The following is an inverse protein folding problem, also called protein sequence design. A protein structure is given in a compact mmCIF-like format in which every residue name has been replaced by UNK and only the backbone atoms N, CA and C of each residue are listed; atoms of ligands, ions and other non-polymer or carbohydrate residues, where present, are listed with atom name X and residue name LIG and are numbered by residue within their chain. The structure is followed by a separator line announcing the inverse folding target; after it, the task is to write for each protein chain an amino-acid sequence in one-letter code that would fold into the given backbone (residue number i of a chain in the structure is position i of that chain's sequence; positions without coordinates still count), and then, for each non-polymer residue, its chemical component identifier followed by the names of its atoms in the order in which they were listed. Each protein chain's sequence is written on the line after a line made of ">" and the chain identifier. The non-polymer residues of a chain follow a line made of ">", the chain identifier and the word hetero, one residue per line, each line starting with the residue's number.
data_IF_830886890843
#
_entry.id   IF_830886890843
#
_cell.length_a   1.000
_cell.length_b   1.000
_cell.length_c   1.000
_cell.angle_alpha   90.00
_cell.angle_beta   90.00
_cell.angle_gamma   90.00
#
_symmetry.space_group_name_H-M   'P 1'
#
loop_
_entity.id
_entity.type
_entity.pdbx_description
1 polymer ?
#
# COMPACT_ATOMS: atom_id res chain seq x y z
N UNK A 1 -12.79 -31.93 68.24
CA UNK A 1 -12.37 -30.07 68.00
C UNK A 1 -11.31 -29.88 67.07
N UNK A 2 -12.30 -28.90 65.93
CA UNK A 2 -11.97 -27.69 65.78
C UNK A 2 -10.63 -27.32 65.38
N UNK A 3 -9.84 -27.11 64.28
CA UNK A 3 -10.51 -26.07 63.33
C UNK A 3 -10.17 -26.37 61.85
N UNK A 4 -10.85 -25.75 60.84
CA UNK A 4 -10.11 -25.47 59.46
C UNK A 4 -9.08 -24.33 59.67
N UNK A 5 -8.67 -24.35 58.61
CA UNK A 5 -7.76 -23.69 57.86
C UNK A 5 -7.47 -23.36 56.29
N UNK A 6 -8.27 -23.51 55.40
CA UNK A 6 -8.59 -23.43 53.67
C UNK A 6 -6.31 -22.55 53.92
N UNK A 7 -5.81 -23.70 52.96
CA UNK A 7 -4.97 -23.26 52.10
C UNK A 7 -5.40 -22.45 50.60
N UNK A 8 -5.98 -20.85 51.56
CA UNK A 8 -6.32 -20.41 49.82
C UNK A 8 -4.99 -20.72 48.72
N UNK A 9 -5.36 -21.72 47.63
CA UNK A 9 -4.80 -20.98 46.19
C UNK A 9 -4.86 -19.66 46.04
N UNK A 10 -3.88 -18.65 46.60
CA UNK A 10 -3.75 -17.38 46.17
C UNK A 10 -3.89 -17.79 44.60
N UNK A 11 -4.34 -17.19 44.05
CA UNK A 11 -4.63 -16.61 42.12
C UNK A 11 -3.34 -16.35 41.96
N UNK A 12 -3.41 -16.00 41.12
CA UNK A 12 -2.07 -15.00 40.23
C UNK A 12 -2.62 -13.25 40.44
N UNK A 13 -2.14 -12.70 41.40
CA UNK A 13 -2.25 -11.18 41.94
C UNK A 13 -2.92 -10.15 40.70
N UNK A 14 -4.01 -9.75 41.18
CA UNK A 14 -4.80 -9.03 40.06
C UNK A 14 -3.99 -8.34 39.21
N UNK A 15 -3.86 -8.48 37.97
CA UNK A 15 -3.01 -7.22 36.94
C UNK A 15 -3.33 -5.84 37.08
N UNK A 16 -2.44 -5.30 37.31
CA UNK A 16 -2.34 -3.57 37.78
C UNK A 16 -3.64 -2.90 37.00
N UNK A 17 -4.30 -2.13 37.81
CA UNK A 17 -5.55 -1.23 36.71
C UNK A 17 -4.80 -0.50 35.83
N UNK A 18 -3.56 0.20 35.52
CA UNK A 18 -2.61 0.47 34.44
C UNK A 18 -1.50 -0.28 34.23
N UNK A 19 -1.64 -1.38 33.05
CA UNK A 19 -0.67 -1.43 32.56
C UNK A 19 0.51 -0.28 31.64
N UNK A 20 1.24 0.92 32.77
CA UNK A 20 2.19 1.26 32.26
C UNK A 20 3.25 0.43 31.24
N UNK A 21 3.34 0.51 29.92
CA UNK A 21 4.14 0.20 28.90
C UNK A 21 5.29 1.32 28.82
N UNK A 22 6.12 0.49 29.64
CA UNK A 22 7.60 1.39 29.77
C UNK A 22 7.77 2.01 28.43
N UNK A 23 8.25 3.47 28.44
CA UNK A 23 8.34 3.91 27.50
C UNK A 23 9.81 3.48 26.73
N UNK A 24 9.68 2.67 25.61
CA UNK A 24 10.64 1.86 24.65
C UNK A 24 12.03 3.69 25.10
N UNK A 25 12.88 3.27 25.09
CA UNK A 25 14.03 3.96 25.11
C UNK A 25 14.17 3.97 23.52
N UNK A 26 14.00 5.35 23.00
CA UNK A 26 14.61 4.98 21.64
C UNK A 26 15.90 4.62 21.55
N UNK A 27 16.60 3.17 21.15
CA UNK A 27 17.34 2.81 21.04
C UNK A 27 18.27 3.45 19.45
N UNK A 28 19.32 3.72 19.46
CA UNK A 28 19.86 4.46 18.92
C UNK A 28 20.49 3.81 17.70
N UNK A 29 19.55 4.41 16.17
CA UNK A 29 19.97 2.82 15.28
C UNK A 29 21.31 3.68 14.50
N UNK A 30 22.24 2.78 14.43
CA UNK A 30 23.42 3.00 13.92
C UNK A 30 23.19 2.67 12.37
N UNK A 31 22.72 1.94 12.50
CA UNK A 31 22.48 1.34 10.59
C UNK A 31 21.77 2.30 9.92
N UNK A 32 20.81 2.75 10.55
CA UNK A 32 19.91 4.05 10.19
C UNK A 32 20.98 4.78 9.74
N UNK A 33 21.53 5.81 11.07
CA UNK A 33 22.89 6.81 10.43
C UNK A 33 23.55 6.21 9.40
N UNK A 34 24.04 5.00 9.62
CA UNK A 34 25.48 4.63 8.34
C UNK A 34 24.66 5.00 7.54
N UNK A 35 23.21 4.24 7.07
CA UNK A 35 23.03 4.77 4.96
C UNK A 35 22.89 6.10 5.03
N UNK A 36 22.49 6.65 6.21
CA UNK A 36 22.09 8.30 6.29
C UNK A 36 23.48 9.10 5.35
N UNK A 37 24.54 8.89 6.09
CA UNK A 37 26.06 9.63 6.12
C UNK A 37 26.19 8.59 4.34
N UNK A 38 26.28 7.68 4.19
CA UNK A 38 26.61 7.07 3.03
C UNK A 38 25.85 7.51 1.79
N UNK A 39 24.72 7.74 1.87
CA UNK A 39 24.16 8.39 0.90
C UNK A 39 24.47 10.12 0.63
N UNK A 40 24.49 10.82 1.44
CA UNK A 40 25.70 11.84 1.49
C UNK A 40 26.89 11.95 1.44
N UNK A 41 27.40 11.00 1.94
CA UNK A 41 29.04 10.91 1.35
C UNK A 41 29.53 10.63 0.01
N UNK A 42 28.42 10.15 -0.67
CA UNK A 42 28.50 9.47 -2.19
C UNK A 42 28.31 10.90 -2.81
N UNK A 43 27.20 11.40 -2.05
CA UNK A 43 26.88 12.73 -3.17
C UNK A 43 28.28 13.72 -2.74
N UNK A 44 28.67 13.82 -1.95
CA UNK A 44 29.74 14.98 -1.79
C UNK A 44 30.76 14.42 -2.25
N UNK A 45 31.50 13.45 -2.30
CA UNK A 45 32.55 12.53 -3.16
C UNK A 45 32.39 12.80 -4.82
N UNK A 46 31.12 11.77 -4.91
CA UNK A 46 30.45 12.15 -6.45
C UNK A 46 30.44 13.73 -7.18
N UNK A 47 30.08 15.04 -6.68
CA UNK A 47 29.71 16.44 -6.69
C UNK A 47 31.36 17.05 -7.05
N UNK A 48 32.12 16.99 -5.56
CA UNK A 48 33.23 17.68 -5.87
C UNK A 48 34.24 17.11 -6.66
N UNK A 49 34.79 15.44 -6.80
CA UNK A 49 35.49 14.83 -7.62
C UNK A 49 35.60 15.26 -9.20
N UNK A 50 37.01 15.24 -9.42
CA UNK A 50 37.12 16.12 -11.00
C UNK A 50 36.29 15.44 -12.24
N UNK A 51 36.34 16.52 -12.90
CA UNK A 51 35.45 15.99 -14.49
C UNK A 51 35.53 14.73 -14.91
N UNK A 52 34.35 13.56 -15.24
CA UNK A 52 34.80 12.18 -15.51
C UNK A 52 34.95 12.12 -17.29
N UNK A 53 35.27 11.41 -17.66
CA UNK A 53 35.91 11.45 -19.12
C UNK A 53 34.34 11.10 -20.00
N UNK A 54 34.13 11.83 -20.83
CA UNK A 54 32.75 11.95 -21.87
C UNK A 54 32.73 10.59 -22.34
N UNK A 55 31.34 9.99 -21.99
CA UNK A 55 30.66 9.10 -22.68
C UNK A 55 30.86 9.23 -23.91
N UNK A 56 31.04 7.83 -24.66
CA UNK A 56 31.04 8.05 -26.23
C UNK A 56 29.89 6.94 -26.45
N UNK A 57 29.36 7.04 -26.97
CA UNK A 57 28.12 6.16 -27.77
C UNK A 57 28.63 5.42 -28.73
N UNK A 58 27.61 3.54 -29.15
CA UNK A 58 28.82 3.07 -30.27
C UNK A 58 28.68 3.21 -31.19
N UNK A 59 28.14 4.58 -32.06
CA UNK A 59 28.27 5.62 -32.93
C UNK A 59 29.26 6.14 -33.06
N UNK A 60 30.50 6.47 -32.12
CA UNK A 60 31.60 7.48 -31.85
C UNK A 60 31.53 8.91 -31.10
N UNK A 61 30.15 9.40 -31.00
CA UNK A 61 29.46 10.94 -30.52
C UNK A 61 29.89 10.89 -28.93
N UNK A 62 30.77 11.55 -28.83
CA UNK A 62 30.96 12.21 -27.58
C UNK A 62 30.05 13.11 -26.94
N UNK A 63 29.32 12.76 -25.03
CA UNK A 63 28.55 13.17 -24.42
C UNK A 63 29.49 13.75 -23.57
N UNK A 64 29.55 15.02 -23.43
CA UNK A 64 30.36 15.61 -22.38
C UNK A 64 29.82 15.56 -21.28
N UNK A 65 30.36 15.03 -20.09
CA UNK A 65 29.05 15.07 -18.38
C UNK A 65 29.61 16.20 -18.09
N UNK A 66 28.16 17.01 -18.20
CA UNK A 66 28.33 18.42 -17.48
C UNK A 66 28.74 18.31 -15.72
N UNK A 67 28.86 19.60 -15.85
CA UNK A 67 28.58 19.51 -13.40
C UNK A 67 27.35 19.12 -12.99
N UNK A 68 26.44 19.32 -13.72
CA UNK A 68 25.26 19.41 -13.13
C UNK A 68 24.35 18.16 -13.66
N UNK A 69 25.32 16.98 -14.72
CA UNK A 69 25.03 16.17 -14.72
C UNK A 69 25.63 15.03 -13.63
N UNK A 70 26.17 15.16 -13.58
CA UNK A 70 27.43 14.69 -12.29
C UNK A 70 27.05 14.92 -11.48
N UNK A 71 26.23 16.03 -10.96
CA UNK A 71 25.63 16.47 -9.72
C UNK A 71 24.19 15.55 -9.74
N UNK A 72 23.72 15.38 -10.42
CA UNK A 72 22.36 14.88 -10.75
C UNK A 72 22.23 13.38 -10.62
N UNK A 73 23.72 12.54 -11.41
CA UNK A 73 23.82 11.33 -10.82
C UNK A 73 23.93 11.28 -9.13
N UNK A 74 24.85 12.37 -8.27
CA UNK A 74 25.56 12.00 -7.08
C UNK A 74 24.14 11.89 -6.46
N UNK A 75 22.70 12.67 -6.85
CA UNK A 75 21.70 12.99 -5.93
C UNK A 75 21.08 11.73 -6.12
N UNK A 76 21.17 10.81 -7.50
CA UNK A 76 20.09 10.27 -7.63
C UNK A 76 20.43 8.80 -6.40
N UNK A 77 22.18 8.80 -6.63
CA UNK A 77 22.47 7.70 -5.63
C UNK A 77 21.98 7.87 -4.27
N UNK A 78 22.42 9.18 -3.50
CA UNK A 78 22.08 9.48 -2.26
C UNK A 78 20.53 8.98 -1.94
N UNK A 79 19.48 9.89 -2.99
CA UNK A 79 18.12 9.13 -2.64
C UNK A 79 17.73 7.77 -3.31
N UNK A 80 18.47 6.87 -3.87
CA UNK A 80 18.12 6.10 -3.98
C UNK A 80 18.90 5.01 -2.78
N UNK A 81 19.96 4.96 -2.05
CA UNK A 81 19.99 4.37 -0.98
C UNK A 81 19.47 4.97 0.11
N UNK A 82 18.73 6.31 0.26
CA UNK A 82 17.65 6.72 1.23
C UNK A 82 16.32 6.37 0.85
N UNK A 83 16.11 5.61 -0.12
CA UNK A 83 14.80 4.76 -0.14
C UNK A 83 14.95 3.50 -0.30
N UNK A 84 15.68 3.05 -0.56
CA UNK A 84 16.25 1.16 -0.74
C UNK A 84 16.20 0.35 0.59
N UNK A 85 17.27 1.30 1.21
CA UNK A 85 17.08 1.29 2.87
C UNK A 85 15.85 1.76 3.70
N UNK A 86 15.41 2.71 3.54
CA UNK A 86 14.31 3.24 4.21
C UNK A 86 14.41 3.99 5.32
N UNK A 87 16.01 4.87 5.46
CA UNK A 87 16.21 5.49 6.25
C UNK A 87 15.98 6.97 7.04
N UNK A 88 15.44 7.58 5.49
CA UNK A 88 14.62 9.07 5.91
C UNK A 88 13.07 8.42 5.25
N UNK A 89 12.26 8.69 5.59
CA UNK A 89 10.60 8.86 5.26
C UNK A 89 11.06 9.09 3.55
N UNK A 90 10.21 8.64 3.35
CA UNK A 90 9.78 8.72 1.42
C UNK A 90 9.74 10.37 1.03
N UNK A 91 9.16 10.93 1.52
CA UNK A 91 8.85 12.30 1.66
C UNK A 91 9.57 13.24 1.47
N UNK A 92 10.19 13.06 2.86
CA UNK A 92 11.19 13.79 3.17
C UNK A 92 12.74 13.76 2.61
N UNK A 93 13.17 12.34 2.11
CA UNK A 93 13.59 12.63 0.87
C UNK A 93 13.35 13.15 -0.35
N UNK A 94 12.30 12.86 -0.82
CA UNK A 94 11.76 13.78 -1.97
C UNK A 94 12.11 15.51 -1.87
N UNK A 95 11.93 16.01 -0.28
CA UNK A 95 11.65 17.15 -0.27
C UNK A 95 13.61 17.54 -0.54
N UNK A 96 14.51 16.82 0.17
CA UNK A 96 15.97 16.64 0.33
C UNK A 96 16.38 16.72 -1.28
N UNK A 97 15.93 16.08 -2.09
CA UNK A 97 16.25 16.04 -3.60
C UNK A 97 15.85 17.11 -4.39
N UNK A 98 14.65 18.34 -3.99
CA UNK A 98 14.09 19.78 -4.71
C UNK A 98 15.21 20.22 -3.67
N UNK A 99 15.91 20.03 -2.61
CA UNK A 99 16.40 21.49 -1.35
C UNK A 99 18.02 21.10 -2.59
N UNK A 100 18.51 19.78 -2.40
CA UNK A 100 19.88 19.60 -2.82
C UNK A 100 20.04 19.97 -4.24
N UNK A 101 19.04 19.88 -5.27
CA UNK A 101 19.22 20.50 -6.62
C UNK A 101 19.78 21.99 -7.06
N UNK A 102 18.61 22.87 -5.91
CA UNK A 102 18.55 24.60 -5.74
C UNK A 102 20.30 25.01 -5.10
N UNK A 103 20.61 23.95 -3.77
CA UNK A 103 21.27 24.54 -3.14
C UNK A 103 23.20 23.95 -3.98
N UNK A 104 23.06 23.09 -4.80
CA UNK A 104 24.22 22.60 -5.13
C UNK A 104 24.15 23.13 -6.77
N UNK A 105 23.26 23.87 -7.21
CA UNK A 105 22.51 24.77 -8.56
C UNK A 105 22.73 23.22 -9.53
N UNK A 106 22.03 21.97 -9.28
CA UNK A 106 22.49 21.36 -10.27
C UNK A 106 20.96 21.54 -11.45
N UNK A 107 19.81 22.23 -11.13
CA UNK A 107 19.16 22.91 -11.72
C UNK A 107 18.28 24.35 -11.10
N UNK A 108 17.57 25.10 -11.26
CA UNK A 108 17.56 26.52 -10.54
C UNK A 108 16.32 25.75 -9.60
N UNK A 109 16.09 26.81 -8.97
CA UNK A 109 15.19 26.41 -7.60
C UNK A 109 13.46 26.51 -8.05
N UNK A 110 13.48 27.41 -9.29
CA UNK A 110 12.20 27.55 -9.94
C UNK A 110 11.82 25.82 -10.46
N UNK A 111 12.77 25.59 -11.12
CA UNK A 111 12.55 24.55 -11.89
C UNK A 111 12.43 23.23 -11.53
N UNK A 112 13.57 23.01 -9.99
CA UNK A 112 13.53 22.13 -9.05
C UNK A 112 12.30 22.16 -8.38
N UNK A 113 11.74 23.08 -7.79
CA UNK A 113 10.69 22.90 -7.14
C UNK A 113 8.78 23.01 -8.32
N UNK A 114 8.96 22.85 -8.84
CA UNK A 114 7.82 23.09 -10.24
C UNK A 114 7.46 21.90 -10.39
N UNK A 115 8.43 20.93 -10.02
CA UNK A 115 7.87 19.03 -10.30
C UNK A 115 7.13 19.16 -9.38
N UNK A 116 7.06 19.39 -8.42
CA UNK A 116 6.51 19.10 -7.22
C UNK A 116 4.73 19.11 -7.70
N UNK A 117 4.41 20.37 -8.26
CA UNK A 117 3.03 20.95 -8.82
C UNK A 117 2.86 20.04 -10.37
N UNK A 118 4.09 19.13 -10.72
CA UNK A 118 3.42 18.41 -11.55
C UNK A 118 1.67 17.65 -11.39
N UNK A 119 0.80 17.97 -12.89
CA UNK A 119 -0.45 17.84 -13.26
C UNK A 119 -0.80 16.02 -12.30
N UNK A 120 0.43 15.39 -12.45
CA UNK A 120 -0.11 14.10 -11.73
C UNK A 120 0.29 14.03 -10.90
N UNK A 121 1.22 14.47 -10.25
CA UNK A 121 1.23 14.60 -8.51
C UNK A 121 -0.38 15.02 -8.08
N UNK A 122 -0.65 16.36 -8.58
CA UNK A 122 -1.82 16.70 -8.27
C UNK A 122 -3.29 15.92 -8.35
N UNK A 123 -3.33 15.57 -9.56
CA UNK A 123 -3.44 13.96 -9.77
C UNK A 123 -3.66 13.12 -8.51
N UNK A 124 -2.45 12.58 -8.24
CA UNK A 124 -2.58 11.94 -6.97
C UNK A 124 -2.93 11.88 -5.85
N UNK A 125 -2.57 13.59 -5.31
CA UNK A 125 -3.49 14.08 -4.36
C UNK A 125 -4.28 13.95 -4.30
N UNK A 126 -5.64 14.47 -5.56
CA UNK A 126 -7.03 14.62 -5.53
C UNK A 126 -7.50 12.88 -5.40
N UNK A 127 -7.09 12.10 -6.02
CA UNK A 127 -7.43 10.73 -5.72
C UNK A 127 -7.56 10.24 -4.62
N UNK A 128 -6.41 10.34 -4.14
CA UNK A 128 -6.09 10.21 -2.36
C UNK A 128 -7.29 10.91 -1.56
N UNK A 129 -7.48 12.51 -1.57
CA UNK A 129 -8.87 12.77 -0.96
C UNK A 129 -10.14 12.50 -1.24
N UNK A 130 -10.24 11.61 -2.57
CA UNK A 130 -11.10 11.38 -2.39
C UNK A 130 -11.71 10.11 -2.45
N UNK A 131 -10.47 9.16 -2.06
CA UNK A 131 -10.25 7.73 -1.44
C UNK A 131 -10.61 7.57 -0.42
N UNK A 132 -10.06 8.54 0.48
CA UNK A 132 -10.02 9.00 2.07
C UNK A 132 -11.64 9.20 2.31
N UNK A 133 -12.30 10.31 1.32
CA UNK A 133 -14.29 10.29 1.52
C UNK A 133 -14.83 8.84 1.49
N UNK A 134 -14.76 8.03 0.11
CA UNK A 134 -15.06 7.27 0.53
C UNK A 134 -14.63 5.87 1.59
N UNK A 135 -13.41 6.21 2.11
CA UNK A 135 -13.73 5.43 3.28
C UNK A 135 -13.63 5.83 4.62
N UNK A 136 -13.77 7.35 4.71
CA UNK A 136 -14.60 7.57 6.20
C UNK A 136 -15.94 7.75 6.14
N UNK A 137 -16.69 7.56 4.83
CA UNK A 137 -17.97 7.79 5.12
C UNK A 137 -18.70 6.33 5.82
N UNK A 138 -17.85 5.16 5.41
CA UNK A 138 -17.90 4.42 5.47
C UNK A 138 -18.49 3.67 4.40
N UNK A 139 -19.17 3.70 3.22
CA UNK A 139 -19.27 3.07 1.69
C UNK A 139 -18.60 1.71 1.76
N UNK A 140 -17.19 1.82 1.52
CA UNK A 140 -16.19 1.32 1.51
C UNK A 140 -17.11 -0.09 2.36
N UNK A 141 -17.08 -0.30 3.59
CA UNK A 141 -17.37 -1.45 4.58
C UNK A 141 -18.45 -2.04 3.73
N UNK A 142 -19.66 -0.90 3.39
CA UNK A 142 -21.22 -1.14 2.74
C UNK A 142 -20.78 -2.22 1.69
N UNK A 143 -19.91 -1.85 0.56
CA UNK A 143 -19.58 -2.40 -0.39
C UNK A 143 -19.01 -3.90 -0.29
N UNK A 144 -18.02 -3.78 0.45
CA UNK A 144 -17.48 -5.04 1.12
C UNK A 144 -18.66 -5.91 1.61
N UNK A 145 -19.47 -5.49 1.90
CA UNK A 145 -20.35 -6.73 3.11
C UNK A 145 -21.38 -7.14 1.72
N UNK A 146 -22.06 -6.04 1.19
CA UNK A 146 -23.22 -5.99 0.35
C UNK A 146 -22.87 -7.16 -0.82
N UNK A 147 -21.25 -6.78 -1.26
CA UNK A 147 -20.28 -7.80 -2.24
C UNK A 147 -20.46 -9.07 -1.38
N UNK A 148 -20.12 -9.85 -0.58
CA UNK A 148 -19.64 -10.57 0.03
C UNK A 148 -20.97 -11.52 0.17
N UNK A 149 -22.04 -11.17 0.66
CA UNK A 149 -23.78 -12.09 0.89
C UNK A 149 -23.87 -12.52 -0.46
N UNK A 150 -23.26 -11.89 -1.56
CA UNK A 150 -23.89 -12.98 -2.86
C UNK A 150 -22.82 -14.30 -2.64
N UNK A 151 -21.73 -14.03 -1.59
CA UNK A 151 -20.58 -15.14 -2.32
C UNK A 151 -21.13 -16.12 -1.21
N UNK A 152 -21.47 -17.62 -1.56
CA UNK A 152 -22.00 -18.58 -1.06
C UNK A 152 -21.23 -19.38 0.01
N UNK A 153 -21.34 -20.85 0.76
CA UNK A 153 -20.71 -20.81 2.03
C UNK A 153 -19.33 -21.65 1.53
N UNK A 154 -18.86 -21.90 0.28
CA UNK A 154 -18.11 -22.76 -0.72
C UNK A 154 -16.56 -22.17 -0.25
N UNK A 155 -15.99 -22.81 0.39
CA UNK A 155 -14.52 -22.02 0.70
C UNK A 155 -13.68 -21.52 -0.75
N UNK A 156 -13.70 -21.99 -1.83
CA UNK A 156 -13.34 -21.08 -2.98
C UNK A 156 -14.00 -20.19 -4.00
N UNK A 157 -15.24 -19.92 -3.50
CA UNK A 157 -15.60 -19.13 -3.93
C UNK A 157 -16.00 -17.75 -2.71
N UNK A 158 -15.55 -18.44 -1.31
CA UNK A 158 -15.44 -17.45 -0.49
C UNK A 158 -14.10 -16.68 -1.10
N UNK A 159 -12.90 -17.31 -1.09
CA UNK A 159 -11.64 -17.05 -1.03
C UNK A 159 -11.94 -15.94 -2.77
N UNK A 160 -12.60 -16.11 -4.32
CA UNK A 160 -12.88 -15.70 -5.39
C UNK A 160 -13.17 -14.33 -4.42
N UNK A 161 -14.38 -14.64 -4.46
CA UNK A 161 -15.18 -13.14 -3.57
C UNK A 161 -14.67 -11.98 -3.14
N UNK A 162 -13.66 -12.84 -1.74
CA UNK A 162 -12.59 -12.02 -1.09
C UNK A 162 -11.43 -11.25 -2.00
N UNK A 163 -11.43 -12.07 -2.92
CA UNK A 163 -10.12 -11.21 -3.94
C UNK A 163 -10.77 -10.48 -4.48
N UNK A 164 -12.07 -10.81 -5.22
CA UNK A 164 -12.92 -9.59 -6.50
C UNK A 164 -13.45 -8.52 -5.52
N UNK A 165 -13.69 -8.41 -4.12
CA UNK A 165 -14.03 -7.14 -3.55
C UNK A 165 -12.59 -6.67 -3.16
N UNK A 166 -11.76 -6.76 -3.10
CA UNK A 166 -10.40 -6.25 -2.30
C UNK A 166 -9.87 -5.53 -4.21
N UNK A 167 -10.13 -6.19 -5.15
CA UNK A 167 -9.42 -5.68 -6.34
C UNK A 167 -10.56 -4.35 -6.81
N UNK A 168 -12.09 -4.67 -6.35
CA UNK A 168 -12.98 -3.84 -6.91
C UNK A 168 -12.80 -2.43 -6.17
N UNK A 169 -12.77 -2.70 -5.14
CA UNK A 169 -12.35 -1.56 -3.91
C UNK A 169 -11.04 -0.89 -4.07
N UNK A 170 -10.01 -1.61 -4.88
CA UNK A 170 -8.74 -0.84 -5.23
C UNK A 170 -9.32 -0.04 -6.48
N UNK A 171 -10.00 -0.13 -7.19
CA UNK A 171 -10.62 0.68 -8.48
C UNK A 171 -10.81 2.21 -7.44
N UNK A 172 -11.25 2.58 -6.45
CA UNK A 172 -11.77 3.19 -5.98
C UNK A 172 -11.01 4.01 -5.20
N UNK A 173 -9.60 3.80 -4.53
CA UNK A 173 -9.39 4.00 -3.04
C UNK A 173 -7.63 3.35 -3.43
N UNK A 174 -7.01 3.98 -2.80
CA UNK A 174 -5.67 3.48 -2.57
C UNK A 174 -5.47 1.52 -1.86
N UNK A 175 -4.71 0.85 -2.78
CA UNK A 175 -4.33 -0.70 -2.36
C UNK A 175 -4.69 -1.06 -0.60
N UNK A 176 -3.77 -0.27 0.00
CA UNK A 176 -3.74 -0.26 1.31
C UNK A 176 -5.00 -0.17 1.83
N UNK A 177 -5.74 1.00 1.30
CA UNK A 177 -6.99 1.03 2.62
C UNK A 177 -7.49 0.26 2.15
N UNK A 178 -7.78 0.07 1.09
CA UNK A 178 -8.84 -1.34 0.29
C UNK A 178 -8.31 -2.50 1.01
N UNK A 179 -7.47 -3.09 1.15
CA UNK A 179 -6.80 -3.97 2.17
C UNK A 179 -7.21 -4.03 3.56
N UNK A 180 -6.96 -2.72 4.14
CA UNK A 180 -7.59 -2.41 5.61
C UNK A 180 -8.95 -2.53 5.80
N UNK A 181 -9.63 -1.91 4.83
CA UNK A 181 -11.16 -2.40 5.20
C UNK A 181 -11.65 -3.72 4.89
N UNK A 182 -10.87 -4.78 4.25
CA UNK A 182 -11.68 -5.74 3.91
C UNK A 182 -11.17 -6.76 4.84
N UNK A 183 -10.01 -6.48 5.46
CA UNK A 183 -9.51 -7.05 6.52
C UNK A 183 -9.94 -7.35 7.71
N UNK A 184 -10.33 -7.21 8.50
CA UNK A 184 -11.66 -7.27 9.49
C UNK A 184 -12.68 -8.13 9.28
N UNK A 185 -13.16 -8.24 8.09
CA UNK A 185 -14.09 -9.55 7.41
C UNK A 185 -12.99 -10.91 7.05
N UNK A 186 -12.41 -10.35 6.51
CA UNK A 186 -11.13 -11.86 6.44
C UNK A 186 -10.68 -12.34 7.64
N UNK A 187 -10.59 -11.61 9.01
CA UNK A 187 -10.62 -11.91 10.19
C UNK A 187 -11.74 -12.84 11.23
N UNK A 188 -13.11 -12.25 10.47
CA UNK A 188 -14.49 -12.88 11.02
C UNK A 188 -14.43 -14.58 10.04
N UNK A 189 -14.17 -14.17 9.25
CA UNK A 189 -14.59 -15.61 8.14
C UNK A 189 -13.22 -16.49 8.96
N UNK A 190 -11.92 -15.95 8.48
CA UNK A 190 -10.83 -17.13 9.26
C UNK A 190 -11.46 -17.68 10.98
N UNK A 191 -11.88 -16.91 11.43
CA UNK A 191 -11.86 -17.41 13.04
C UNK A 191 -13.68 -18.28 13.03
N UNK A 192 -14.20 -17.92 12.09
CA UNK A 192 -15.18 -19.23 11.62
C UNK A 192 -15.14 -20.54 11.23
N UNK A 193 -13.70 -20.54 10.32
CA UNK A 193 -13.24 -21.26 9.95
C UNK A 193 -12.29 -22.56 10.85
N UNK A 194 -11.45 -21.75 11.29
CA UNK A 194 -9.83 -22.16 12.12
C UNK A 194 -10.37 -22.65 13.35
N UNK A 195 -9.89 -23.92 13.68
CA UNK A 195 -10.63 -24.92 15.38
C UNK A 195 -8.99 -24.36 16.24
N UNK A 196 -9.18 -23.41 16.25
CA UNK A 196 -8.51 -22.76 17.47
C UNK A 196 -7.04 -22.03 16.50
N UNK A 197 -6.14 -21.67 17.52
CA UNK A 197 -5.03 -21.14 17.22
C UNK A 197 -3.94 -20.76 15.95
N UNK A 198 -4.06 -22.40 15.40
CA UNK A 198 -3.11 -23.07 14.54
C UNK A 198 -3.43 -22.24 13.14
N UNK A 199 -2.62 -21.61 12.53
CA UNK A 199 -3.27 -20.84 11.22
C UNK A 199 -3.08 -22.33 9.75
N UNK A 200 -4.53 -21.60 9.14
CA UNK A 200 -4.75 -22.77 8.18
C UNK A 200 -4.49 -22.55 7.07
N UNK A 201 -4.06 -22.85 6.08
CA UNK A 201 -4.18 -22.86 4.30
C UNK A 201 -4.92 -21.90 4.14
N UNK A 202 -5.85 -22.20 4.24
CA UNK A 202 -7.61 -21.30 4.29
C UNK A 202 -7.14 -19.94 4.45
N UNK A 203 -6.79 -19.65 5.90
CA UNK A 203 -6.49 -18.48 6.38
C UNK A 203 -5.39 -17.69 5.72
N UNK A 204 -4.03 -18.48 5.39
CA UNK A 204 -3.39 -18.24 4.75
C UNK A 204 -3.56 -17.60 3.59
N UNK A 205 -4.46 -18.44 2.38
CA UNK A 205 -4.89 -17.82 1.16
C UNK A 205 -5.63 -16.45 1.06
N UNK A 206 -6.50 -16.41 2.46
CA UNK A 206 -7.00 -15.03 2.67
C UNK A 206 -6.14 -13.59 2.27
N UNK A 207 -5.41 -14.28 3.59
CA UNK A 207 -4.86 -12.93 3.52
C UNK A 207 -3.09 -12.60 2.61
N UNK A 208 -3.10 -13.29 2.53
CA UNK A 208 -1.73 -13.24 1.17
C UNK A 208 -2.56 -13.02 -0.18
N UNK A 209 -3.61 -13.96 -0.58
CA UNK A 209 -4.50 -13.27 -1.83
C UNK A 209 -5.08 -12.00 -1.63
N UNK A 210 -5.50 -11.40 -0.63
CA UNK A 210 -5.76 -10.23 0.03
C UNK A 210 -4.51 -9.07 -0.70
N UNK A 211 -3.48 -9.55 -0.32
CA UNK A 211 -2.62 -8.16 -0.57
C UNK A 211 -2.26 -8.39 -2.02
N UNK A 212 -2.17 -9.69 -2.58
CA UNK A 212 -1.68 -9.94 -3.89
C UNK A 212 -3.14 -8.91 -4.46
N UNK A 213 -4.43 -9.20 -4.73
CA UNK A 213 -5.52 -8.93 -5.10
C UNK A 213 -5.74 -7.17 -5.06
N UNK A 214 -5.15 -6.83 -4.13
CA UNK A 214 -5.39 -5.11 -3.91
C UNK A 214 -4.09 -4.58 -4.19
N UNK A 215 -2.93 -5.45 -4.45
CA UNK A 215 -1.94 -4.75 -5.83
C UNK A 215 -2.65 -4.90 -7.22
N UNK A 216 -3.35 -6.09 -7.82
CA UNK A 216 -3.58 -6.47 -8.73
C UNK A 216 -4.80 -5.55 -9.42
N UNK A 217 -5.74 -5.32 -8.19
CA UNK A 217 -6.52 -4.69 -8.11
C UNK A 217 -6.53 -3.14 -9.25
N UNK A 218 -5.38 -2.61 -8.38
CA UNK A 218 -5.02 -1.12 -8.28
C UNK A 218 -4.32 -0.63 -9.08
N UNK A 219 -3.72 -1.77 -10.12
CA UNK A 219 -3.33 -1.26 -11.37
C UNK A 219 -4.32 -1.02 -12.77
N UNK A 220 -5.63 -1.26 -12.23
CA UNK A 220 -6.25 -0.91 -13.20
C UNK A 220 -6.68 0.48 -13.56
N UNK A 221 -7.00 1.51 -12.15
CA UNK A 221 -7.44 2.53 -12.39
C UNK A 221 -5.98 3.76 -11.76
N UNK A 222 -6.40 4.90 -12.55
CA UNK A 222 -5.36 6.14 -11.65
C UNK A 222 -5.48 5.88 -10.35
N UNK A 223 -6.47 5.69 -9.77
CA UNK A 223 -7.18 6.09 -8.42
C UNK A 223 -6.49 4.73 -7.37
N UNK A 224 -6.02 3.51 -7.47
CA UNK A 224 -5.95 2.94 -7.06
C UNK A 224 -4.14 2.64 -6.96
N UNK A 225 -3.34 3.24 -7.38
CA UNK A 225 -2.07 3.06 -7.33
C UNK A 225 -1.37 4.59 -8.32
N UNK A 226 -1.06 4.81 -6.91
CA UNK A 226 -0.18 6.32 -7.70
C UNK A 226 1.28 6.22 -8.55
N UNK A 227 1.95 4.52 -8.47
CA UNK A 227 2.57 4.79 -10.00
C UNK A 227 2.22 5.01 -11.08
N UNK A 228 0.82 4.33 -11.23
CA UNK A 228 0.02 4.50 -12.51
C UNK A 228 -0.08 6.09 -13.45
N UNK A 229 -0.48 6.78 -12.14
CA UNK A 229 -0.62 8.12 -12.43
C UNK A 229 1.08 8.95 -12.89
N UNK A 230 1.71 8.64 -12.19
CA UNK A 230 3.08 8.93 -12.22
C UNK A 230 3.84 8.52 -13.54
N UNK A 231 3.41 7.27 -13.98
CA UNK A 231 3.77 6.90 -14.88
C UNK A 231 3.33 7.22 -16.25
N UNK A 232 1.63 7.46 -16.25
CA UNK A 232 1.48 8.52 -16.84
C UNK A 232 2.04 10.00 -17.42
N UNK A 233 2.49 10.68 -16.27
CA UNK A 233 3.38 11.63 -16.37
C UNK A 233 4.54 11.26 -17.14
N UNK A 234 5.43 10.31 -16.56
CA UNK A 234 6.16 10.13 -17.79
C UNK A 234 6.49 9.62 -19.05
N UNK A 235 4.95 9.19 -19.69
CA UNK A 235 4.79 8.72 -20.60
C UNK A 235 4.45 9.46 -21.56
N UNK A 236 3.74 11.00 -20.99
CA UNK A 236 3.35 12.33 -21.58
C UNK A 236 4.97 12.81 -22.08
N UNK A 237 5.96 13.40 -21.17
CA UNK A 237 6.96 13.59 -20.97
C UNK A 237 8.23 13.44 -22.34
N UNK A 238 8.24 11.82 -22.29
CA UNK A 238 8.77 11.11 -22.98
C UNK A 238 8.31 10.64 -24.98
N UNK A 239 7.20 11.03 -24.94
CA UNK A 239 6.29 10.79 -25.91
C UNK A 239 5.55 11.64 -27.31
N UNK A 240 5.37 12.67 -25.75
CA UNK A 240 4.31 13.64 -25.80
C UNK A 240 2.56 13.18 -25.99
N UNK A 241 2.56 12.25 -26.05
CA UNK A 241 1.21 11.47 -26.22
C UNK A 241 0.68 11.41 -24.42
N UNK A 242 -0.68 11.84 -24.32
CA UNK A 242 -1.67 11.47 -22.98
C UNK A 242 -1.98 10.64 -22.96
N UNK A 243 -2.42 9.98 -21.59
CA UNK A 243 -3.09 8.31 -21.50
C UNK A 243 -4.02 8.82 -20.71
N UNK A 244 -5.33 9.23 -21.01
CA UNK A 244 -6.88 9.14 -20.06
C UNK A 244 -6.81 8.49 -19.29
N UNK A 245 -7.65 8.99 -18.33
CA UNK A 245 -7.92 7.52 -17.22
C UNK A 245 -8.93 6.30 -17.47
N UNK A 246 -9.45 6.75 -18.48
CA UNK A 246 -10.51 5.34 -19.14
C UNK A 246 -9.88 5.14 -20.32
N UNK A 247 -8.81 5.08 -20.89
CA UNK A 247 -8.27 4.91 -22.10
C UNK A 247 -7.23 3.74 -20.93
N UNK A 248 -6.10 4.40 -19.87
CA UNK A 248 -5.74 3.25 -19.09
C UNK A 248 -6.52 1.88 -18.80
N UNK A 249 -7.57 2.35 -17.94
CA UNK A 249 -8.42 1.71 -17.37
C UNK A 249 -9.03 0.47 -18.43
N UNK A 250 -9.03 1.21 -19.44
CA UNK A 250 -9.42 -0.68 -20.72
C UNK A 250 -8.53 -1.13 -21.11
N UNK A 251 -7.03 -0.68 -20.83
CA UNK A 251 -6.41 -1.55 -21.64
C UNK A 251 -5.62 -2.71 -20.37
N UNK A 252 -5.88 -1.76 -18.90
CA UNK A 252 -5.22 -2.50 -17.67
C UNK A 252 -6.17 -3.38 -16.79
N UNK A 253 -7.46 -3.15 -17.41
CA UNK A 253 -8.79 -4.22 -16.86
C UNK A 253 -8.85 -5.39 -17.20
N UNK A 254 -8.11 -5.76 -18.18
CA UNK A 254 -7.84 -7.48 -19.06
C UNK A 254 -7.05 -7.99 -17.76
N UNK A 255 -6.02 -7.06 -17.81
CA UNK A 255 -4.48 -7.39 -17.04
C UNK A 255 -4.75 -7.95 -15.37
N UNK A 256 -5.25 -6.21 -15.27
CA UNK A 256 -5.79 -6.73 -13.40
C UNK A 256 -6.26 -7.93 -12.67
N UNK A 257 -7.81 -8.02 -13.85
CA UNK A 257 -8.68 -8.95 -13.37
C UNK A 257 -8.55 -10.51 -13.74
N UNK A 258 -7.29 -10.59 -15.17
CA UNK A 258 -6.41 -11.28 -15.41
C UNK A 258 -5.71 -11.98 -13.72
N UNK A 259 -5.18 -11.08 -13.43
CA UNK A 259 -4.31 -11.26 -12.72
C UNK A 259 -4.94 -11.52 -11.12
N UNK A 260 -6.00 -11.03 -10.82
CA UNK A 260 -6.77 -11.41 -9.78
C UNK A 260 -6.92 -13.12 -9.88
N UNK A 261 -7.92 -13.25 -10.98
CA UNK A 261 -8.39 -14.75 -11.44
C UNK A 261 -6.97 -15.87 -11.47
N UNK A 262 -5.57 -15.63 -11.71
CA UNK A 262 -4.02 -16.16 -11.67
C UNK A 262 -4.29 -16.52 -10.43
N UNK A 263 -4.33 -15.19 -9.39
CA UNK A 263 -3.44 -15.32 -8.14
C UNK A 263 -4.89 -16.43 -7.45
N UNK A 264 -6.10 -16.27 -7.54
CA UNK A 264 -7.29 -16.97 -6.79
C UNK A 264 -6.61 -18.43 -7.58
N UNK A 265 -6.17 -18.82 -8.89
CA UNK A 265 -5.89 -19.87 -9.19
C UNK A 265 -4.76 -20.95 -8.87
N UNK A 266 -4.07 -20.01 -8.83
CA UNK A 266 -2.82 -19.94 -7.50
C UNK A 266 -2.67 -20.66 -6.38
N UNK A 267 -3.30 -19.77 -5.55
CA UNK A 267 -3.94 -19.87 -4.16
C UNK A 267 -4.87 -20.98 -4.09
N UNK A 268 -5.51 -21.48 -4.45
CA UNK A 268 -6.90 -22.85 -5.06
C UNK A 268 -5.51 -24.28 -4.96
N UNK A 269 -4.25 -23.88 -5.87
CA UNK A 269 -3.58 -24.87 -6.19
C UNK A 269 -3.11 -24.98 -5.26
N UNK A 270 -1.81 -24.04 -4.63
CA UNK A 270 -1.11 -24.34 -3.66
C UNK A 270 -1.44 -23.93 -2.35
N UNK A 271 -2.66 -23.44 -2.08
CA UNK A 271 -2.73 -23.01 -0.30
C UNK A 271 -4.14 -23.75 -0.59
N UNK A 272 -4.08 -25.38 -0.70
CA UNK A 272 -5.77 -25.83 -0.88
C UNK A 272 -6.25 -25.68 0.52
N UNK A 273 -7.67 -25.58 0.82
CA UNK A 273 -8.39 -25.21 1.67
C UNK A 273 -8.49 -26.37 2.39
N UNK A 274 -8.66 -26.71 3.77
CA UNK A 274 -8.80 -27.89 4.12
C UNK A 274 -9.87 -28.58 4.51
N UNK A 275 -10.86 -27.46 4.76
CA UNK A 275 -12.40 -28.10 4.72
C UNK A 275 -13.24 -27.33 2.46
N UNK A 276 -14.31 -28.01 2.59
CA UNK A 276 -14.72 -27.36 1.30
C UNK A 276 -15.76 -26.76 1.81
N UNK A 277 -16.37 -26.23 3.08
CA UNK A 277 -17.68 -25.01 3.35
C UNK A 277 -17.08 -24.46 4.56
N UNK A 278 -17.82 -23.42 5.14
CA UNK A 278 -17.66 -22.52 5.83
C UNK A 278 -19.01 -21.88 6.83
N UNK A 279 -19.55 -22.99 7.37
CA UNK A 279 -20.73 -22.88 8.04
C UNK A 279 -21.20 -21.84 8.92
N UNK A 280 -22.18 -20.78 8.34
CA UNK A 280 -22.78 -20.08 9.49
C UNK A 280 -22.19 -18.46 8.91
N UNK A 281 -21.00 -18.56 7.86
CA UNK A 281 -20.77 -17.48 7.25
C UNK A 281 -22.06 -16.39 6.66
N UNK A 282 -22.98 -16.41 5.63
CA UNK A 282 -23.80 -16.16 5.39
C UNK A 282 -24.35 -15.51 6.39
N UNK A 283 -24.81 -16.16 7.69
CA UNK A 283 -25.38 -15.85 8.46
C UNK A 283 -24.62 -14.17 9.09
N UNK A 284 -23.27 -14.39 9.63
CA UNK A 284 -22.30 -13.66 9.72
C UNK A 284 -22.21 -12.53 9.14
N UNK A 285 -21.95 -12.66 8.05
CA UNK A 285 -21.96 -11.45 6.78
C UNK A 285 -23.11 -10.91 7.38
N UNK A 286 -24.56 -11.37 6.95
CA UNK A 286 -25.28 -10.50 6.94
C UNK A 286 -25.82 -9.88 8.20
N UNK A 287 -25.33 -10.38 9.16
CA UNK A 287 -25.23 -9.62 10.68
C UNK A 287 -24.46 -8.68 10.64
N UNK A 288 -23.10 -8.77 10.14
CA UNK A 288 -22.50 -7.43 10.01
C UNK A 288 -23.01 -6.29 9.03
N UNK A 289 -23.99 -6.44 8.16
CA UNK A 289 -24.50 -5.89 7.16
C UNK A 289 -25.39 -5.10 7.71
N UNK A 290 -26.20 -5.36 8.65
CA UNK A 290 -27.40 -5.40 9.45
C UNK A 290 -26.94 -4.21 10.22
N UNK A 291 -25.81 -4.44 11.03
CA UNK A 291 -25.03 -3.62 11.83
C UNK A 291 -24.67 -2.30 11.35
N UNK A 292 -24.49 -2.38 10.05
CA UNK A 292 -24.27 -0.84 9.32
C UNK A 292 -25.23 -0.06 9.48
N UNK A 293 -26.42 -0.29 9.72
CA UNK A 293 -27.66 0.17 9.57
C UNK A 293 -28.26 1.19 8.36
N UNK A 294 -28.85 1.60 8.46
CA UNK A 294 -29.38 2.46 6.79
C UNK A 294 -28.46 2.96 6.44
N UNK A 295 -28.68 3.60 4.86
CA UNK A 295 -27.52 4.53 4.15
C UNK A 295 -27.31 5.85 5.23
N UNK A 296 -26.15 6.26 5.36
CA UNK A 296 -26.52 7.52 6.15
C UNK A 296 -26.08 8.96 4.87
N UNK A 297 -26.12 10.37 5.45
CA UNK A 297 -26.00 11.44 5.09
C UNK A 297 -24.42 11.36 3.97
N UNK A 298 -23.90 11.22 4.89
CA UNK A 298 -22.07 10.93 4.64
C UNK A 298 -21.84 9.92 3.39
N UNK A 299 -22.71 8.82 3.58
CA UNK A 299 -22.62 7.72 2.29
C UNK A 299 -23.35 8.45 1.37
N UNK A 300 -24.72 8.60 1.13
CA UNK A 300 -25.27 9.70 0.24
C UNK A 300 -24.52 10.88 -0.74
N UNK A 301 -24.06 11.56 0.46
CA UNK A 301 -22.90 12.60 0.05
C UNK A 301 -21.85 12.50 -0.66
N UNK A 302 -21.00 11.35 -0.24
CA UNK A 302 -19.76 11.15 -1.13
C UNK A 302 -20.10 9.75 -2.38
N UNK A 303 -21.49 9.35 -2.66
CA UNK A 303 -21.77 8.55 -3.66
C UNK A 303 -22.54 9.87 -4.77
N UNK A 304 -22.68 11.10 -4.59
CA UNK A 304 -23.12 11.87 -5.27
C UNK A 304 -21.73 13.25 -6.01
N UNK A 305 -21.15 13.52 -5.29
CA UNK A 305 -20.13 14.56 -4.82
C UNK A 305 -18.68 13.94 -5.61
N UNK A 306 -18.31 12.22 -5.75
CA UNK A 306 -17.28 12.18 -6.09
C UNK A 306 -17.66 11.00 -6.87
#
# INVERSE_FOLDING_TARGET
>A
MADKDKKRTEGLPEPPAEIVIAETKPKFDWKRVFFILLGLSLFFVIYYMPPWKDAIDPTGKAFPLSQQGKGAIALFLLAGIWWVFEVVPIGVTSIAIGVFQALFSIRSAKDAFKDFMDPSVMFIFGSVVVGLAFTKSGLTKRLAYKMLEFVGEKTSMILLGCLVVTAGLAHFMAHTAAAATVFPILLAINALYGEGERPTKFGKSLFIGMAYAAGAGSVITFLGSARAAAGAGMFQEFTGRTIGFFELSKYSFIIGWGMVFLIWLYLIIFLKPEKSIVPGLRERVGKLSKELGPITKDEIFVIITV
#
